data_IF_889955406666
#
_entry.id   IF_889955406666
#
_cell.length_a   1.000
_cell.length_b   1.000
_cell.length_c   1.000
_cell.angle_alpha   90.00
_cell.angle_beta   90.00
_cell.angle_gamma   90.00
#
_symmetry.space_group_name_H-M   'P 1'
#
loop_
_entity.id
_entity.type
_entity.pdbx_description
1 polymer ?
#
# COMPACT_ATOMS: atom_id res chain seq x y z
N UNK A 1 30.75 4.60 -12.21
CA UNK A 1 30.68 4.02 -11.47
C UNK A 1 29.80 3.38 -10.84
N UNK A 2 29.95 2.03 -11.22
CA UNK A 2 28.61 1.35 -10.84
C UNK A 2 27.70 1.42 -9.97
N UNK A 3 26.39 2.16 -9.91
CA UNK A 3 25.41 1.91 -8.82
C UNK A 3 25.53 0.68 -8.05
N UNK A 4 25.92 -0.35 -7.43
CA UNK A 4 24.81 -1.63 -6.70
C UNK A 4 23.93 -0.82 -6.61
N UNK A 5 22.56 -0.66 -6.86
CA UNK A 5 21.20 -1.23 -6.52
C UNK A 5 20.59 -1.98 -5.25
N UNK A 6 20.90 -2.18 -4.45
CA UNK A 6 20.57 -3.24 -3.17
C UNK A 6 19.55 -4.33 -4.61
N UNK A 7 19.25 -5.69 -4.20
CA UNK A 7 18.51 -5.94 -4.60
C UNK A 7 17.49 -6.39 -3.69
N UNK A 8 16.38 -4.87 -3.93
CA UNK A 8 15.15 -4.84 -2.88
C UNK A 8 14.90 -6.63 -2.69
N UNK A 9 14.69 -7.36 -1.77
CA UNK A 9 14.35 -8.36 -1.03
C UNK A 9 13.51 -8.27 0.26
N UNK A 10 12.12 -8.94 -0.17
CA UNK A 10 11.58 -8.31 0.79
C UNK A 10 11.25 -10.33 1.42
N UNK A 11 11.84 -11.04 2.55
CA UNK A 11 11.55 -11.73 2.75
C UNK A 11 10.35 -11.91 4.16
N UNK A 12 9.43 -12.89 4.05
CA UNK A 12 8.41 -13.28 4.88
C UNK A 12 9.06 -13.91 6.55
N UNK A 13 8.15 -13.47 7.58
CA UNK A 13 8.00 -13.81 8.82
C UNK A 13 7.33 -15.02 8.27
N UNK A 14 7.23 -15.91 9.74
CA UNK A 14 6.80 -17.27 9.67
C UNK A 14 5.58 -16.62 9.66
N UNK A 15 4.50 -17.48 8.46
CA UNK A 15 3.15 -17.29 7.90
C UNK A 15 2.55 -18.72 8.23
N UNK A 16 0.87 -18.75 8.32
CA UNK A 16 0.13 -19.58 8.10
C UNK A 16 0.18 -19.56 6.06
N UNK A 17 -0.27 -21.04 6.19
CA UNK A 17 -0.01 -21.03 4.14
C UNK A 17 -1.15 -20.46 3.61
N UNK A 18 -2.07 -19.83 3.91
CA UNK A 18 -3.09 -19.04 3.46
C UNK A 18 -2.95 -17.75 3.27
N UNK A 19 -1.72 -17.21 4.52
CA UNK A 19 -1.42 -16.03 4.43
C UNK A 19 0.02 -16.16 3.17
N UNK A 20 0.55 -17.15 3.49
CA UNK A 20 2.08 -17.13 2.22
C UNK A 20 1.49 -17.02 1.31
N UNK A 21 0.35 -17.92 0.59
CA UNK A 21 0.06 -17.86 -0.71
C UNK A 21 -0.18 -16.33 -1.08
N UNK A 22 -0.85 -15.98 -0.29
CA UNK A 22 -0.89 -13.83 -0.75
C UNK A 22 0.13 -13.56 -0.84
N UNK A 23 1.41 -13.69 0.43
CA UNK A 23 2.37 -13.49 0.29
C UNK A 23 3.23 -13.35 -1.18
N UNK A 24 3.14 -14.68 -1.55
CA UNK A 24 3.43 -14.79 -2.50
C UNK A 24 2.88 -13.88 -3.74
N UNK A 25 1.80 -14.22 -4.35
CA UNK A 25 1.11 -12.96 -5.10
C UNK A 25 1.71 -12.04 -5.21
N UNK A 26 1.75 -11.42 -4.19
CA UNK A 26 1.62 -9.63 -4.29
C UNK A 26 3.45 -8.76 -3.57
N UNK A 27 4.18 -9.67 -3.41
CA UNK A 27 5.03 -9.75 -2.67
C UNK A 27 6.13 -8.71 -3.45
N UNK A 28 6.39 -9.39 -5.04
CA UNK A 28 6.54 -8.42 -6.10
C UNK A 28 6.35 -7.17 -6.69
N UNK A 29 4.96 -7.15 -6.29
CA UNK A 29 4.73 -5.69 -6.41
C UNK A 29 4.85 -4.81 -5.67
N UNK A 30 4.76 -5.20 -4.42
CA UNK A 30 5.11 -4.79 -3.24
C UNK A 30 6.38 -3.75 -3.48
N UNK A 31 7.48 -4.97 -3.95
CA UNK A 31 8.81 -4.23 -3.79
C UNK A 31 9.21 -3.36 -4.73
N UNK A 32 8.04 -3.72 -5.94
CA UNK A 32 8.11 -2.39 -7.44
C UNK A 32 7.65 -1.32 -6.68
N UNK A 33 6.78 -1.27 -5.78
CA UNK A 33 5.91 0.04 -5.12
C UNK A 33 7.03 0.80 -3.99
N UNK A 34 8.19 -0.14 -3.82
CA UNK A 34 9.13 0.34 -2.75
C UNK A 34 9.11 -0.35 -1.55
N UNK A 35 8.43 -1.28 -1.21
CA UNK A 35 8.43 -2.24 0.00
C UNK A 35 10.14 -2.66 0.77
N UNK A 36 10.39 -2.29 1.72
CA UNK A 36 11.61 -2.79 2.21
C UNK A 36 11.81 -4.03 3.29
N UNK A 37 12.67 -4.33 4.02
CA UNK A 37 12.22 -5.65 4.63
C UNK A 37 11.99 -4.97 5.92
N UNK A 38 12.19 -3.48 6.37
CA UNK A 38 11.43 -2.82 7.71
C UNK A 38 10.07 -2.84 7.61
N UNK A 39 9.38 -2.99 6.33
CA UNK A 39 7.64 -3.20 6.02
C UNK A 39 7.77 -4.80 6.08
N UNK A 40 8.05 -5.77 6.42
CA UNK A 40 7.71 -7.10 6.21
C UNK A 40 6.63 -7.34 7.32
N UNK A 41 6.34 -7.22 8.55
CA UNK A 41 5.69 -7.42 9.39
C UNK A 41 4.39 -6.58 9.02
N UNK A 42 4.26 -5.45 8.62
CA UNK A 42 3.20 -4.85 8.00
C UNK A 42 2.52 -5.14 6.73
N UNK A 43 3.94 -5.59 5.94
CA UNK A 43 3.01 -6.26 4.52
C UNK A 43 2.23 -7.92 5.20
N UNK A 44 3.14 -8.74 6.28
CA UNK A 44 2.38 -10.01 6.56
C UNK A 44 1.02 -9.51 6.91
N UNK A 45 0.77 -8.49 7.64
CA UNK A 45 -0.64 -8.14 8.54
C UNK A 45 -1.85 -8.00 7.38
N UNK A 46 -1.03 -7.11 6.08
CA UNK A 46 -2.07 -7.25 4.89
C UNK A 46 -2.85 -7.95 3.74
N UNK A 47 -1.36 -9.16 4.26
CA UNK A 47 -1.27 -10.20 3.61
C UNK A 47 -2.49 -11.33 4.53
N UNK A 48 -2.78 -11.33 5.96
CA UNK A 48 -3.26 -11.50 6.49
C UNK A 48 -4.69 -11.34 6.03
N UNK A 49 -4.70 -9.78 5.86
CA UNK A 49 -6.07 -9.19 6.03
C UNK A 49 -6.87 -9.88 4.71
N UNK A 50 -6.01 -9.74 3.55
CA UNK A 50 -6.17 -9.99 2.13
C UNK A 50 -7.10 -11.41 2.38
N UNK A 51 -6.55 -12.47 3.30
CA UNK A 51 -6.98 -13.97 2.91
C UNK A 51 -7.88 -14.36 4.04
N UNK A 52 -7.99 -13.43 5.48
CA UNK A 52 -9.37 -12.94 6.24
C UNK A 52 -10.53 -13.05 5.23
N UNK A 53 -10.46 -11.50 4.47
CA UNK A 53 -11.55 -11.37 3.47
C UNK A 53 -11.56 -11.83 2.44
N UNK A 54 -11.20 -12.91 2.12
CA UNK A 54 -10.75 -14.33 0.96
C UNK A 54 -12.21 -15.13 1.47
N UNK A 55 -11.43 -15.40 2.82
CA UNK A 55 -12.11 -16.51 3.77
C UNK A 55 -13.69 -15.78 3.84
N UNK A 56 -14.05 -14.84 4.36
CA UNK A 56 -15.56 -14.07 4.17
C UNK A 56 -16.36 -13.77 3.35
N UNK A 57 -15.61 -13.44 2.29
CA UNK A 57 -16.29 -13.86 0.53
C UNK A 57 -16.75 -15.30 0.14
N UNK A 58 -16.27 -15.93 0.71
CA UNK A 58 -16.26 -17.40 0.41
C UNK A 58 -17.06 -18.34 1.20
N UNK A 59 -17.38 -17.30 2.62
CA UNK A 59 -18.06 -17.88 3.21
C UNK A 59 -19.64 -16.72 2.61
N UNK A 60 -19.90 -16.33 2.26
CA UNK A 60 -20.74 -15.34 2.48
C UNK A 60 -21.25 -14.20 3.66
N UNK A 61 -20.22 -14.49 4.30
CA UNK A 61 -20.37 -13.42 6.03
C UNK A 61 -19.56 -12.03 5.37
N UNK A 62 -20.45 -11.30 6.09
CA UNK A 62 -19.39 -9.83 6.06
C UNK A 62 -18.61 -9.61 6.53
N UNK A 63 -17.59 -9.02 6.31
CA UNK A 63 -16.13 -8.66 7.46
C UNK A 63 -16.41 -7.46 8.02
N UNK A 64 -15.43 -7.46 8.93
CA UNK A 64 -16.08 -6.04 9.60
C UNK A 64 -15.26 -4.39 9.15
N UNK A 65 -16.01 -3.90 8.94
CA UNK A 65 -15.88 -2.54 8.36
C UNK A 65 -14.47 -1.93 8.63
N UNK A 66 -14.03 -2.19 10.14
CA UNK A 66 -12.84 -1.75 10.90
C UNK A 66 -11.60 -2.16 10.21
N UNK A 67 -11.84 -3.72 9.68
CA UNK A 67 -10.84 -4.60 8.71
C UNK A 67 -10.65 -4.19 7.31
N UNK A 68 -11.64 -4.06 6.45
CA UNK A 68 -11.62 -3.60 5.20
C UNK A 68 -10.92 -2.03 5.44
N UNK A 69 -11.61 -1.21 5.86
CA UNK A 69 -10.72 0.34 5.84
C UNK A 69 -9.26 -0.23 6.50
N UNK A 70 -8.78 -0.85 7.06
CA UNK A 70 -7.12 -0.96 7.26
C UNK A 70 -6.61 -2.04 6.36
N UNK A 71 -6.90 -2.54 5.70
CA UNK A 71 -6.81 -3.31 4.87
C UNK A 71 -6.28 -2.72 3.62
N UNK A 72 -7.17 -1.60 3.39
CA UNK A 72 -6.99 0.11 2.22
C UNK A 72 -5.69 -0.03 2.58
N UNK A 73 -6.01 1.17 4.10
CA UNK A 73 -4.85 2.12 3.83
C UNK A 73 -3.36 1.15 3.64
N UNK A 74 -3.47 -0.07 4.37
CA UNK A 74 -2.14 -0.70 3.84
C UNK A 74 -1.75 -1.20 2.56
N UNK A 75 -3.03 -1.30 1.67
CA UNK A 75 -3.08 -1.74 0.52
C UNK A 75 -2.48 -0.34 -0.54
N UNK A 76 -2.80 0.96 0.05
CA UNK A 76 -2.44 2.26 -0.50
C UNK A 76 -0.96 2.61 -0.55
N UNK A 77 -0.70 1.97 0.96
CA UNK A 77 0.87 1.98 1.93
C UNK A 77 1.99 1.29 0.61
N UNK A 78 1.24 0.16 0.39
CA UNK A 78 2.09 -1.12 -0.89
C UNK A 78 2.21 -0.65 -2.36
N UNK A 79 0.93 0.30 -2.78
CA UNK A 79 0.82 0.64 -3.88
C UNK A 79 -0.13 -0.41 -4.66
N UNK A 80 -0.65 -1.69 -3.52
CA UNK A 80 -1.58 -2.53 -4.20
C UNK A 80 -2.55 -2.17 -3.92
N UNK A 81 -3.40 -0.97 -3.52
CA UNK A 81 -4.81 -0.26 -3.61
C UNK A 81 -4.47 1.16 -4.19
N UNK A 82 -5.32 1.64 -4.91
CA UNK A 82 -5.37 2.87 -5.82
C UNK A 82 -5.48 4.12 -4.39
N UNK A 83 -4.92 5.05 -4.81
CA UNK A 83 -4.72 6.37 -3.86
C UNK A 83 -6.15 6.39 -3.17
N UNK A 84 -6.41 6.69 -2.19
CA UNK A 84 -7.57 7.55 -1.86
C UNK A 84 -8.13 8.86 -2.61
N UNK A 85 -7.14 9.32 -2.77
CA UNK A 85 -6.92 10.44 -3.87
C UNK A 85 -7.84 10.26 -5.62
N UNK A 86 -8.30 8.76 -5.81
CA UNK A 86 -8.96 8.87 -7.00
C UNK A 86 -10.66 9.48 -6.51
N UNK A 87 -10.93 9.12 -5.15
CA UNK A 87 -11.98 10.17 -4.56
C UNK A 87 -11.70 11.81 -4.72
N UNK A 88 -10.56 11.98 -5.27
CA UNK A 88 -10.28 13.26 -5.38
C UNK A 88 -9.69 13.37 -6.73
N UNK A 89 -10.70 13.81 -7.79
CA UNK A 89 -10.52 14.02 -9.21
C UNK A 89 -9.42 15.08 -9.11
N UNK A 90 -8.02 14.06 -9.70
CA UNK A 90 -7.11 15.08 -9.94
C UNK A 90 -7.42 16.45 -10.83
N UNK A 91 -7.10 17.53 -10.38
CA UNK A 91 -7.73 18.88 -10.83
C UNK A 91 -6.17 19.01 -12.11
N UNK A 92 -7.02 18.86 -13.47
CA UNK A 92 -6.20 18.83 -14.76
C UNK A 92 -5.59 19.88 -15.10
N UNK A 93 -4.41 19.37 -15.62
CA UNK A 93 -3.08 20.27 -15.81
C UNK A 93 -2.79 21.57 -14.50
N UNK A 94 -1.93 21.86 -14.18
CA UNK A 94 -0.78 22.69 -13.94
C UNK A 94 -1.50 23.65 -12.83
N UNK A 95 -1.06 23.65 -11.90
CA UNK A 95 -0.33 24.68 -10.87
C UNK A 95 -0.49 24.07 -9.22
N UNK A 96 0.66 24.49 -8.40
CA UNK A 96 0.68 24.10 -6.82
C UNK A 96 -0.07 25.93 -6.94
N UNK A 97 -1.32 25.97 -6.68
CA UNK A 97 -1.36 27.47 -5.71
C UNK A 97 -0.96 27.28 -4.89
N UNK A 98 0.58 27.90 -4.08
CA UNK A 98 0.93 27.52 -2.89
C UNK A 98 -0.02 28.52 -2.18
N UNK A 99 -0.93 28.30 -1.00
CA UNK A 99 -1.60 29.36 -0.47
C UNK A 99 -1.27 30.53 0.30
N UNK A 100 0.39 30.08 0.40
CA UNK A 100 0.99 31.03 1.03
C UNK A 100 2.32 31.09 0.51
N UNK A 101 2.12 31.54 -0.99
CA UNK A 101 2.81 32.87 -1.68
C UNK A 101 2.44 34.01 -1.88
N UNK A 102 2.85 34.71 -0.37
CA UNK A 102 3.37 36.23 0.32
C UNK A 102 3.27 36.83 -1.06
N UNK A 103 2.37 37.65 -1.29
CA UNK A 103 3.08 38.88 -1.98
C UNK A 103 3.94 39.80 -1.35
N UNK A 104 5.42 39.51 -1.53
CA UNK A 104 6.06 40.30 -1.65
C UNK A 104 6.71 41.13 -2.88
N UNK A 105 6.05 42.13 -2.68
CA UNK A 105 7.08 43.33 -3.36
C UNK A 105 6.61 44.69 -2.62
N UNK A 106 7.88 44.46 -1.93
CA UNK A 106 7.61 46.34 -1.61
C UNK A 106 7.90 46.99 -2.79
N UNK A 107 6.45 48.23 -2.88
CA UNK A 107 7.02 49.68 -3.57
C UNK A 107 6.49 50.47 -3.14
#
# INVERSE_FOLDING_TARGET
>A
METISPALSLKPPPLPDEVAEVWADYVNEAIAHGARQCDAESFAEWCSMAANLRKCRTAEEPAPASYVAQFRMLGELFGLAGPKSRLVKPADNGKPANPFARNGRAN
#
